data_IF_745994078128
#
_entry.id   IF_745994078128
#
_cell.length_a   1.000
_cell.length_b   1.000
_cell.length_c   1.000
_cell.angle_alpha   90.00
_cell.angle_beta   90.00
_cell.angle_gamma   90.00
#
_symmetry.space_group_name_H-M   'P 1'
#
loop_
_entity.id
_entity.type
_entity.pdbx_description
1 polymer ?
#
# COMPACT_ATOMS: atom_id res chain seq x y z
N UNK A 1 -33.50 12.24 5.63
CA UNK A 1 -31.93 12.46 7.10
C UNK A 1 -31.22 13.32 5.74
N UNK A 2 -31.02 14.38 6.22
CA UNK A 2 -29.77 14.73 5.57
C UNK A 2 -28.52 14.17 5.60
N UNK A 3 -27.59 14.00 4.48
CA UNK A 3 -26.68 13.02 4.24
C UNK A 3 -25.41 13.55 5.13
N UNK A 4 -25.27 12.81 6.25
CA UNK A 4 -24.09 13.45 6.96
C UNK A 4 -23.18 13.34 5.87
N UNK A 5 -21.87 14.57 6.34
CA UNK A 5 -21.07 14.89 5.15
C UNK A 5 -20.13 14.36 5.81
N UNK A 6 -19.34 13.40 4.76
CA UNK A 6 -18.47 12.55 5.63
C UNK A 6 -17.53 13.51 5.20
N UNK A 7 -16.11 13.65 6.28
CA UNK A 7 -15.62 14.15 6.06
C UNK A 7 -14.94 13.63 5.52
N UNK A 8 -13.91 14.22 4.16
CA UNK A 8 -12.82 13.86 3.40
C UNK A 8 -11.45 13.99 3.95
N UNK A 9 -11.14 13.75 4.08
CA UNK A 9 -9.63 13.77 4.85
C UNK A 9 -8.31 13.71 3.42
N UNK A 10 -7.16 14.30 3.63
CA UNK A 10 -6.19 14.17 2.49
C UNK A 10 -4.89 13.52 3.30
N UNK A 11 -4.23 13.40 2.21
CA UNK A 11 -2.71 13.03 2.80
C UNK A 11 -2.11 13.62 4.42
N UNK A 12 -2.26 15.24 4.34
CA UNK A 12 -1.85 15.98 5.01
C UNK A 12 -2.21 15.00 6.69
N UNK A 13 -3.64 14.85 6.67
CA UNK A 13 -3.90 14.19 7.80
C UNK A 13 -3.10 13.01 8.33
N UNK A 14 -2.72 12.45 7.27
CA UNK A 14 -1.87 11.24 7.45
C UNK A 14 -0.84 11.94 8.18
N UNK A 15 0.03 12.98 8.07
CA UNK A 15 0.97 13.06 8.35
C UNK A 15 0.82 14.00 10.10
N UNK A 16 -0.31 14.10 9.87
CA UNK A 16 -0.43 14.95 11.71
C UNK A 16 -1.04 13.93 12.17
N UNK A 17 -1.22 12.24 11.98
CA UNK A 17 -1.48 11.54 12.99
C UNK A 17 -0.52 11.69 14.11
N UNK A 18 -1.01 11.17 15.52
CA UNK A 18 0.25 11.17 16.46
C UNK A 18 1.14 10.32 16.54
N UNK A 19 2.52 10.07 16.93
CA UNK A 19 3.37 9.27 17.14
C UNK A 19 2.90 8.03 17.44
N UNK A 20 3.16 7.12 16.46
CA UNK A 20 3.25 5.47 16.40
C UNK A 20 1.98 5.61 16.10
N UNK A 21 0.60 6.05 15.53
CA UNK A 21 -0.17 6.08 14.41
C UNK A 21 -0.05 5.79 13.29
N UNK A 22 -0.66 4.79 12.60
CA UNK A 22 -0.99 4.89 11.13
C UNK A 22 -1.64 4.09 10.22
N UNK A 23 -2.12 4.70 9.33
CA UNK A 23 -3.16 4.47 8.47
C UNK A 23 -3.08 4.72 7.37
N UNK A 24 -3.83 4.43 6.20
CA UNK A 24 -4.19 4.40 4.88
C UNK A 24 -5.31 5.23 4.83
N UNK A 25 -4.70 5.90 3.48
CA UNK A 25 -6.66 6.94 2.73
C UNK A 25 -6.73 6.62 1.57
N UNK A 26 -7.79 5.85 1.55
CA UNK A 26 -8.66 5.63 0.02
C UNK A 26 -9.80 6.40 0.42
N UNK A 27 -9.67 6.87 -1.01
CA UNK A 27 -11.03 8.23 -1.62
C UNK A 27 -11.05 9.04 -0.24
N UNK A 28 -10.24 10.07 -0.10
CA UNK A 28 -10.89 10.51 1.19
C UNK A 28 -11.27 9.80 2.35
N UNK A 29 -11.03 8.37 2.38
CA UNK A 29 -11.76 7.60 4.06
C UNK A 29 -10.57 7.18 4.76
N UNK A 30 -10.18 7.77 6.21
CA UNK A 30 -9.05 6.78 6.74
C UNK A 30 -9.41 5.65 7.24
N UNK A 31 -8.22 4.72 7.35
CA UNK A 31 -8.29 3.67 7.71
C UNK A 31 -6.68 3.40 8.04
N UNK A 32 -7.09 2.97 9.67
CA UNK A 32 -6.37 2.83 11.01
C UNK A 32 -5.38 1.69 10.55
N UNK A 33 -4.40 1.65 10.57
CA UNK A 33 -3.57 0.16 10.33
C UNK A 33 -3.37 -0.54 11.88
N UNK A 34 -3.21 -1.67 11.65
CA UNK A 34 -3.59 -2.39 13.12
C UNK A 34 -2.49 -3.28 13.33
N UNK A 35 -1.73 -3.54 14.37
CA UNK A 35 -0.50 -4.37 14.39
C UNK A 35 -0.33 -5.82 13.83
N UNK A 36 0.93 -5.89 12.79
CA UNK A 36 0.87 -6.78 12.21
C UNK A 36 1.07 -8.08 13.44
N UNK A 37 0.47 -10.03 12.47
CA UNK A 37 0.97 -10.87 13.67
C UNK A 37 2.35 -11.48 13.25
N UNK A 38 2.77 -11.90 14.27
CA UNK A 38 4.52 -12.71 13.91
C UNK A 38 4.60 -13.53 12.63
N UNK A 39 3.22 -13.94 12.58
CA UNK A 39 3.16 -15.03 11.32
C UNK A 39 3.08 -14.49 10.02
N UNK A 40 2.30 -13.35 9.77
CA UNK A 40 2.13 -12.20 9.11
C UNK A 40 3.67 -11.63 8.39
N UNK A 41 4.11 -11.35 9.37
CA UNK A 41 5.58 -10.66 9.32
C UNK A 41 6.35 -11.70 8.79
N UNK A 42 6.43 -12.89 8.89
CA UNK A 42 7.16 -14.04 8.65
C UNK A 42 6.86 -14.02 7.42
N UNK A 43 5.52 -14.25 6.57
CA UNK A 43 5.27 -14.21 5.58
C UNK A 43 5.75 -13.23 4.41
N UNK A 44 5.59 -11.81 5.00
CA UNK A 44 6.15 -10.58 3.98
C UNK A 44 7.72 -11.13 3.96
N UNK A 45 8.64 -11.13 5.10
CA UNK A 45 9.75 -11.29 4.58
C UNK A 45 10.34 -12.54 3.90
N UNK A 46 9.84 -13.69 3.67
CA UNK A 46 10.11 -14.69 2.66
C UNK A 46 9.60 -14.34 1.68
N UNK A 47 8.27 -14.02 1.13
CA UNK A 47 7.97 -13.26 -0.10
C UNK A 47 8.67 -12.58 -1.14
N UNK A 48 9.01 -10.97 -0.13
CA UNK A 48 9.15 -10.11 -0.34
C UNK A 48 11.23 -10.25 -0.96
N UNK A 49 12.02 -11.79 0.31
CA UNK A 49 12.79 -12.25 -0.08
C UNK A 49 13.18 -12.91 -1.33
N UNK A 50 11.99 -13.44 -1.62
CA UNK A 50 11.86 -14.74 -2.79
C UNK A 50 11.66 -13.71 -3.98
N UNK A 51 10.55 -12.42 -3.99
CA UNK A 51 10.02 -11.97 -5.45
C UNK A 51 12.19 -11.45 -5.68
N UNK A 52 12.55 -10.60 -4.66
CA UNK A 52 13.73 -9.63 -4.74
C UNK A 52 14.81 -10.49 -5.39
N UNK A 53 15.11 -11.65 -4.97
CA UNK A 53 16.27 -12.81 -5.33
C UNK A 53 15.94 -13.48 -6.99
N UNK A 54 14.42 -13.55 -6.93
CA UNK A 54 14.30 -13.54 -8.53
C UNK A 54 14.71 -12.89 -9.54
N UNK A 55 14.18 -11.63 -9.17
CA UNK A 55 14.58 -9.99 -9.94
C UNK A 55 15.71 -10.41 -10.11
N UNK A 56 16.39 -10.30 -9.13
CA UNK A 56 17.84 -9.86 -8.87
C UNK A 56 18.84 -11.31 -10.20
N UNK A 57 18.34 -12.80 -9.65
CA UNK A 57 19.17 -13.29 -10.78
C UNK A 57 18.57 -13.94 -12.03
N UNK A 58 17.56 -12.96 -12.52
CA UNK A 58 17.71 -12.85 -13.73
C UNK A 58 17.93 -11.11 -14.56
N UNK A 59 18.63 -10.30 -13.45
CA UNK A 59 19.38 -9.18 -13.50
C UNK A 59 18.01 -7.74 -14.35
N UNK A 60 16.68 -8.34 -13.13
CA UNK A 60 15.65 -7.52 -13.14
C UNK A 60 15.57 -6.32 -12.87
N UNK A 61 15.33 -5.01 -13.20
CA UNK A 61 15.37 -3.58 -12.56
C UNK A 61 14.50 -2.95 -11.54
N UNK A 62 13.63 -3.73 -11.70
CA UNK A 62 12.44 -4.08 -10.60
C UNK A 62 13.06 -3.90 -8.75
N UNK A 63 12.45 -3.00 -8.00
CA UNK A 63 12.65 -2.99 -6.96
C UNK A 63 11.38 -3.29 -5.81
N UNK A 64 12.05 -4.32 -4.91
CA UNK A 64 10.97 -4.66 -4.06
C UNK A 64 10.98 -4.23 -2.03
N UNK A 65 9.71 -3.71 -2.04
CA UNK A 65 9.21 -3.06 -0.76
C UNK A 65 8.61 -3.91 0.20
N UNK A 66 9.14 -3.93 1.71
CA UNK A 66 7.86 -4.22 2.15
C UNK A 66 7.38 -3.40 3.29
N UNK A 67 6.41 -3.30 3.88
CA UNK A 67 5.52 -2.24 4.86
C UNK A 67 6.52 -2.40 5.85
N UNK A 68 6.32 -1.15 6.66
CA UNK A 68 5.69 0.47 6.34
C UNK A 68 6.65 1.10 4.83
N UNK A 69 5.33 1.30 3.86
CA UNK A 69 6.19 1.84 2.39
C UNK A 69 4.97 2.67 1.90
N UNK A 70 5.73 4.45 1.98
CA UNK A 70 4.16 4.74 1.54
C UNK A 70 3.82 4.57 -0.01
N UNK A 71 2.90 4.59 -0.52
CA UNK A 71 2.35 4.44 -1.96
C UNK A 71 1.27 5.70 -2.10
N UNK A 72 1.33 6.66 -2.88
CA UNK A 72 0.92 7.95 -3.51
C UNK A 72 0.21 7.29 -5.04
N UNK A 73 -0.94 6.13 -4.99
CA UNK A 73 -1.66 5.85 -6.20
C UNK A 73 -1.59 6.76 -7.29
N UNK A 74 -2.54 7.70 -7.22
CA UNK A 74 -3.57 8.43 -8.19
C UNK A 74 -2.36 9.81 -8.58
N UNK A 75 -1.37 10.10 -7.87
CA UNK A 75 -1.13 11.66 -8.16
C UNK A 75 -1.95 12.71 -7.23
N UNK A 76 -2.45 12.11 -6.48
CA UNK A 76 -3.45 12.95 -5.57
C UNK A 76 -3.32 13.00 -4.05
N UNK A 77 -4.23 14.18 -3.36
CA UNK A 77 -4.16 14.06 -2.27
C UNK A 77 -5.31 13.47 -0.89
N UNK A 78 -5.88 12.12 -2.14
CA UNK A 78 -6.68 11.73 -1.43
C UNK A 78 -6.44 9.90 -1.28
N UNK A 79 -5.25 9.40 -1.65
CA UNK A 79 -5.14 7.69 -1.88
C UNK A 79 -3.79 7.69 -1.93
N UNK A 80 -3.63 7.15 -0.31
CA UNK A 80 -2.04 7.28 0.46
C UNK A 80 -2.30 5.46 0.72
N UNK A 81 -1.65 4.35 0.51
CA UNK A 81 -1.71 3.34 0.93
C UNK A 81 -0.08 2.83 1.51
N UNK A 82 -0.49 1.60 2.35
CA UNK A 82 1.10 1.07 2.72
C UNK A 82 1.00 0.00 2.64
N UNK A 83 1.05 -0.78 1.02
CA UNK A 83 0.42 -2.30 0.60
C UNK A 83 2.12 -3.48 1.75
N UNK A 84 1.33 -4.85 1.89
CA UNK A 84 2.44 -5.68 2.59
C UNK A 84 3.72 -5.39 1.98
N UNK A 85 3.45 -5.69 0.93
CA UNK A 85 4.87 -6.06 -0.40
C UNK A 85 4.29 -5.00 -1.67
N UNK A 86 5.22 -4.18 -2.02
CA UNK A 86 5.43 -3.53 -3.34
C UNK A 86 6.41 -3.81 -4.32
N UNK A 87 6.21 -3.85 -5.47
CA UNK A 87 7.50 -4.01 -6.66
C UNK A 87 7.14 -3.13 -7.29
N UNK A 88 8.18 -2.31 -8.13
CA UNK A 88 8.23 -0.74 -8.33
C UNK A 88 9.57 -1.25 -9.93
N UNK A 89 8.82 -1.26 -10.77
CA UNK A 89 10.04 -1.61 -12.04
C UNK A 89 10.32 0.00 -12.65
N UNK A 90 9.78 1.11 -12.44
CA UNK A 90 9.84 2.31 -12.81
C UNK A 90 10.47 3.40 -11.70
N UNK A 91 11.56 3.30 -11.95
CA UNK A 91 12.30 3.82 -10.87
C UNK A 91 11.79 5.46 -10.48
N UNK A 92 11.35 5.72 -11.73
CA UNK A 92 11.15 7.39 -11.91
C UNK A 92 9.78 7.93 -10.77
N UNK A 93 9.39 6.41 -10.17
CA UNK A 93 8.37 6.76 -9.65
C UNK A 93 8.73 6.97 -7.76
N UNK A 94 9.91 6.67 -7.89
CA UNK A 94 10.25 6.69 -6.52
C UNK A 94 10.64 8.19 -5.74
N UNK A 95 10.66 8.45 -4.55
CA UNK A 95 11.44 9.19 -3.68
C UNK A 95 11.90 8.71 -2.22
N UNK A 96 12.35 9.78 -1.73
CA UNK A 96 12.45 9.62 -0.18
C UNK A 96 11.83 9.00 0.60
N UNK A 97 9.88 9.75 0.01
CA UNK A 97 8.84 9.76 0.68
C UNK A 97 8.64 8.13 0.50
N UNK A 98 8.29 7.57 -0.64
CA UNK A 98 7.67 6.42 -0.80
C UNK A 98 7.68 5.86 -2.75
N UNK A 99 6.47 6.05 -2.97
CA UNK A 99 6.60 5.68 -4.46
C UNK A 99 5.31 6.46 -4.85
N UNK A 100 5.66 7.17 -6.49
CA UNK A 100 4.35 8.65 -6.23
C UNK A 100 3.75 7.81 -8.15
N UNK A 101 2.72 6.42 -7.62
CA UNK A 101 1.88 6.44 -8.46
C UNK A 101 1.51 4.82 -8.17
N UNK A 102 1.14 4.20 -9.02
CA UNK A 102 0.90 2.62 -8.47
C UNK A 102 2.25 1.96 -8.94
N UNK A 103 2.67 1.22 -8.06
CA UNK A 103 3.20 0.06 -8.61
C UNK A 103 2.85 -1.00 -9.26
N UNK A 104 4.04 -1.52 -9.57
CA UNK A 104 3.77 -2.96 -11.18
C UNK A 104 3.04 -4.08 -10.27
N UNK A 105 3.30 -4.18 -8.92
CA UNK A 105 2.57 -5.67 -8.03
C UNK A 105 2.77 -4.98 -6.76
N UNK A 106 1.41 -5.20 -6.60
CA UNK A 106 0.87 -5.45 -4.99
C UNK A 106 0.90 -6.57 -4.27
N UNK A 107 1.06 -7.15 -3.31
CA UNK A 107 0.35 -7.65 -2.53
C UNK A 107 0.43 -7.86 -1.19
N UNK A 108 -1.07 -8.55 -0.80
CA UNK A 108 -1.32 -8.41 0.66
C UNK A 108 -1.52 -9.46 1.46
N UNK A 109 -1.14 -9.52 2.93
CA UNK A 109 -1.16 -10.66 3.60
C UNK A 109 -2.62 -11.24 3.84
N UNK A 110 -3.37 -11.53 3.78
CA UNK A 110 -4.85 -11.45 4.02
C UNK A 110 -4.48 -12.00 5.79
N UNK A 111 -5.78 -11.44 6.85
CA UNK A 111 -5.69 -11.69 8.09
C UNK A 111 -7.43 -11.49 7.88
N UNK A 112 -8.08 -12.44 8.85
CA UNK A 112 -9.67 -12.55 9.13
C UNK A 112 -10.20 -11.37 9.53
N UNK A 113 -9.31 -10.46 10.28
CA UNK A 113 -9.79 -8.70 9.75
C UNK A 113 -9.85 -8.01 8.40
N UNK A 114 -9.17 -8.51 7.64
CA UNK A 114 -8.48 -7.60 6.82
C UNK A 114 -9.04 -7.55 5.60
N UNK A 115 -9.53 -8.98 5.86
CA UNK A 115 -10.63 -9.58 4.32
C UNK A 115 -11.63 -8.86 3.45
N UNK A 116 -12.25 -7.77 4.31
CA UNK A 116 -12.58 -7.35 3.41
C UNK A 116 -12.10 -5.48 2.65
N UNK A 117 -11.53 -5.75 3.19
CA UNK A 117 -10.07 -4.42 2.98
C UNK A 117 -9.80 -4.81 1.73
N UNK A 118 -8.62 -6.00 1.99
CA UNK A 118 -7.54 -6.47 0.83
C UNK A 118 -8.64 -6.91 -0.18
N UNK A 119 -9.83 -7.44 0.02
CA UNK A 119 -10.17 -8.41 -1.30
C UNK A 119 -11.16 -7.99 -2.13
N UNK A 120 -11.50 -5.99 -1.51
CA UNK A 120 -12.44 -5.65 -2.44
C UNK A 120 -12.47 -4.54 -2.67
N UNK A 121 -11.97 -3.72 -1.63
CA UNK A 121 -11.54 -2.17 -1.20
C UNK A 121 -10.56 -2.05 -2.26
N UNK A 122 -9.49 -2.43 -1.81
CA UNK A 122 -8.15 -2.46 -2.57
C UNK A 122 -8.18 -3.33 -3.28
N UNK A 123 -8.41 -4.38 -3.69
CA UNK A 123 -8.65 -5.16 -5.14
C UNK A 123 -9.37 -3.77 -6.25
N UNK A 124 -10.31 -3.50 -5.72
CA UNK A 124 -10.94 -2.65 -6.52
C UNK A 124 -10.33 -0.90 -7.05
N UNK A 125 -9.48 -0.42 -5.68
CA UNK A 125 -8.67 1.06 -5.81
C UNK A 125 -7.40 0.40 -6.85
N UNK A 126 -6.83 -0.71 -6.55
CA UNK A 126 -5.47 -0.99 -6.85
C UNK A 126 -6.07 -1.18 -8.81
N UNK A 127 -6.96 -1.91 -8.65
CA UNK A 127 -7.08 -2.28 -10.30
C UNK A 127 -7.33 -0.66 -11.37
N UNK A 128 -8.36 0.27 -10.16
CA UNK A 128 -9.06 1.50 -10.57
C UNK A 128 -7.35 2.28 -11.09
N UNK A 129 -6.39 2.06 -10.44
CA UNK A 129 -5.12 2.76 -10.28
C UNK A 129 -3.79 2.43 -11.27
N UNK A 130 -4.07 1.23 -11.81
CA UNK A 130 -3.27 1.06 -13.10
C UNK A 130 -2.35 -0.19 -12.19
N UNK A 131 -2.31 -1.02 -11.16
CA UNK A 131 -1.58 -1.79 -10.88
C UNK A 131 -1.66 -3.16 -11.50
N UNK A 132 -0.72 -3.43 -12.11
CA UNK A 132 -0.60 -4.80 -13.21
C UNK A 132 -1.42 -6.06 -12.59
N UNK A 133 -0.24 -6.35 -11.39
CA UNK A 133 -0.72 -7.62 -10.90
C UNK A 133 -0.89 -7.40 -9.26
N UNK A 134 -2.13 -8.10 -8.30
CA UNK A 134 -2.42 -7.87 -7.35
C UNK A 134 -3.15 -9.51 -6.56
#
# INVERSE_FOLDING_TARGET
MAPTQERSYTINDIYELPEGERAELIDGQIYYIVPTSRKHQRLSLKLSQMIANYIDSKNGDCEVYSAPFAVFLNKDDRNYVEPDISVICDKNKLDDRGCNGSPDWIIEIVSPSSKRMDYMIKLFKYRTAGVKEY
#
